data_IF_295022275717
#
_entry.id   IF_295022275717
#
_cell.length_a   1.000
_cell.length_b   1.000
_cell.length_c   1.000
_cell.angle_alpha   90.00
_cell.angle_beta   90.00
_cell.angle_gamma   90.00
#
_symmetry.space_group_name_H-M   'P 1'
#
loop_
_entity.id
_entity.type
_entity.pdbx_description
1 polymer ?
#
# COMPACT_ATOMS: atom_id res chain seq x y z
N UNK A 1 0.69 68.40 44.23
CA UNK A 1 0.85 68.43 43.13
C UNK A 1 1.94 67.20 42.68
N UNK A 2 3.12 67.84 43.36
CA UNK A 2 4.23 66.89 43.82
C UNK A 2 4.16 65.43 43.95
N UNK A 3 3.29 65.20 44.87
CA UNK A 3 3.09 63.35 45.19
C UNK A 3 2.56 62.88 43.96
N UNK A 4 2.12 63.12 43.15
CA UNK A 4 1.32 62.72 41.69
C UNK A 4 2.39 62.01 40.86
N UNK A 5 3.29 63.17 40.81
CA UNK A 5 4.78 63.31 39.97
C UNK A 5 5.48 62.14 40.41
N UNK A 6 5.96 61.90 41.69
CA UNK A 6 6.06 60.34 41.90
C UNK A 6 5.69 59.36 41.83
N UNK A 7 4.42 59.53 41.99
CA UNK A 7 3.82 58.30 41.96
C UNK A 7 3.73 57.59 40.42
N UNK A 8 3.36 58.46 39.41
CA UNK A 8 3.45 58.17 38.08
C UNK A 8 5.06 58.01 37.54
N UNK A 9 6.20 58.84 38.02
CA UNK A 9 7.41 58.43 38.06
C UNK A 9 7.70 56.46 38.62
N UNK A 10 7.22 56.56 39.47
CA UNK A 10 7.65 55.26 40.14
C UNK A 10 7.23 53.95 39.00
N UNK A 11 5.82 54.60 38.85
CA UNK A 11 5.32 53.38 38.04
C UNK A 11 5.42 53.36 36.46
N UNK A 12 6.21 54.25 36.38
CA UNK A 12 7.09 54.21 34.40
C UNK A 12 8.49 53.09 34.65
N UNK A 13 9.29 53.68 36.23
CA UNK A 13 10.08 52.65 36.61
C UNK A 13 9.93 51.18 36.85
N UNK A 14 8.32 51.25 37.22
CA UNK A 14 8.03 49.31 37.81
C UNK A 14 7.99 48.74 36.37
N UNK A 15 7.08 49.21 35.30
CA UNK A 15 7.00 48.85 33.99
C UNK A 15 8.15 49.00 33.16
N UNK A 16 9.13 49.46 33.66
CA UNK A 16 10.61 49.74 32.61
C UNK A 16 11.53 48.36 32.84
N UNK A 17 11.36 47.66 34.74
CA UNK A 17 12.27 46.60 34.96
C UNK A 17 10.85 45.63 34.75
N UNK A 18 9.91 46.03 34.74
CA UNK A 18 8.77 44.84 34.20
C UNK A 18 9.25 44.15 32.54
N UNK A 19 9.34 45.58 32.09
CA UNK A 19 9.63 44.67 30.75
C UNK A 19 10.98 44.27 30.00
N UNK A 20 12.16 45.16 31.07
CA UNK A 20 14.15 44.34 31.38
C UNK A 20 13.57 42.56 31.68
N UNK A 21 12.77 42.46 32.60
CA UNK A 21 12.79 41.01 33.36
C UNK A 21 11.89 40.14 31.99
N UNK A 22 11.07 40.46 31.12
CA UNK A 22 10.70 39.66 30.08
C UNK A 22 11.67 39.23 28.90
N UNK A 23 12.66 38.75 29.04
CA UNK A 23 13.56 38.51 27.67
C UNK A 23 15.01 37.21 28.30
N UNK A 24 14.65 36.59 29.58
CA UNK A 24 15.47 35.41 29.25
C UNK A 24 14.92 34.56 28.40
N UNK A 25 15.17 34.89 27.12
CA UNK A 25 14.65 34.05 25.98
C UNK A 25 15.34 32.36 26.17
N UNK A 26 14.35 31.46 26.85
CA UNK A 26 15.17 30.17 26.48
C UNK A 26 15.23 30.00 25.30
N UNK A 27 16.80 29.90 25.33
CA UNK A 27 17.72 29.50 23.84
C UNK A 27 18.04 28.06 23.69
N UNK A 28 17.07 28.00 24.49
CA UNK A 28 17.27 25.71 24.33
C UNK A 28 17.11 25.90 22.48
N UNK A 29 18.46 24.96 21.63
CA UNK A 29 18.78 24.93 20.69
C UNK A 29 17.56 24.58 20.06
N UNK A 30 16.87 24.94 19.08
CA UNK A 30 15.70 24.61 18.24
C UNK A 30 16.24 23.27 17.82
N UNK A 31 15.99 21.62 18.52
CA UNK A 31 16.45 20.77 17.81
C UNK A 31 15.64 20.64 16.27
N UNK A 32 16.03 21.63 15.35
CA UNK A 32 15.80 20.95 13.45
C UNK A 32 15.16 19.37 13.49
N UNK A 33 14.32 18.93 13.08
CA UNK A 33 14.40 17.51 12.94
C UNK A 33 15.02 17.39 11.93
N UNK A 34 16.08 16.22 12.54
CA UNK A 34 17.52 15.79 11.38
C UNK A 34 16.48 14.82 10.02
N UNK A 35 16.21 15.63 8.73
CA UNK A 35 15.48 14.91 8.22
C UNK A 35 16.43 13.92 7.49
N UNK A 36 15.38 12.85 8.05
CA UNK A 36 16.08 11.07 7.69
C UNK A 36 15.97 11.40 6.13
N UNK A 37 17.17 11.29 5.64
CA UNK A 37 17.31 10.58 4.18
C UNK A 37 17.11 9.18 3.93
N UNK A 38 16.71 8.79 3.04
CA UNK A 38 16.21 7.63 3.14
C UNK A 38 17.22 7.30 1.43
N UNK A 39 17.86 5.88 2.22
CA UNK A 39 18.37 5.94 0.69
C UNK A 39 17.63 4.37 0.22
N UNK A 40 17.74 4.27 -1.48
CA UNK A 40 17.13 3.36 -1.93
C UNK A 40 18.14 2.56 -3.04
N UNK A 41 18.16 0.69 -2.54
CA UNK A 41 19.24 0.13 -3.35
C UNK A 41 18.02 -1.04 -4.40
N UNK A 42 18.65 -1.16 -5.35
CA UNK A 42 17.99 -1.88 -6.49
C UNK A 42 18.13 -3.32 -5.88
N UNK A 43 17.25 -4.56 -5.73
CA UNK A 43 17.00 -5.04 -5.65
C UNK A 43 17.81 -6.27 -6.63
N UNK A 44 18.30 -7.09 -5.83
CA UNK A 44 18.72 -8.61 -7.23
C UNK A 44 17.75 -9.27 -7.60
N UNK A 45 16.48 -9.44 -7.63
CA UNK A 45 15.36 -9.87 -8.21
C UNK A 45 14.39 -9.35 -7.65
N UNK A 46 13.32 -8.82 -8.84
CA UNK A 46 12.32 -8.12 -8.50
C UNK A 46 11.25 -9.49 -7.93
N UNK A 47 11.25 -10.58 -7.71
CA UNK A 47 10.79 -11.74 -7.37
C UNK A 47 11.30 -12.26 -6.34
N UNK A 48 10.56 -12.95 -5.09
CA UNK A 48 11.07 -14.23 -4.76
C UNK A 48 11.39 -15.28 -5.29
N UNK A 49 12.39 -16.39 -4.92
CA UNK A 49 12.58 -17.66 -5.48
C UNK A 49 11.28 -18.57 -5.65
N UNK A 50 10.50 -18.69 -4.90
CA UNK A 50 9.23 -19.35 -4.83
C UNK A 50 8.33 -18.63 -6.06
N UNK A 51 8.27 -17.36 -6.46
CA UNK A 51 7.30 -16.21 -7.33
C UNK A 51 8.05 -16.47 -8.48
N UNK A 52 9.36 -16.32 -8.43
CA UNK A 52 10.00 -16.48 -9.67
C UNK A 52 9.93 -18.06 -10.28
N UNK A 53 10.19 -19.27 -9.42
CA UNK A 53 9.76 -20.56 -9.70
C UNK A 53 8.68 -20.40 -10.47
N UNK A 54 7.33 -20.53 -10.40
CA UNK A 54 5.72 -20.41 -10.66
C UNK A 54 5.83 -19.72 -11.65
N UNK A 55 6.27 -18.54 -11.73
CA UNK A 55 6.36 -17.41 -12.62
C UNK A 55 6.88 -18.53 -14.00
N UNK A 56 7.82 -18.87 -14.18
CA UNK A 56 8.68 -19.63 -15.33
C UNK A 56 7.56 -20.66 -15.52
N UNK A 57 7.04 -21.47 -14.27
CA UNK A 57 6.25 -22.46 -15.00
C UNK A 57 4.63 -21.77 -15.54
N UNK A 58 4.02 -21.16 -14.85
CA UNK A 58 3.01 -20.32 -15.26
C UNK A 58 3.31 -19.87 -16.99
N UNK A 59 4.73 -19.52 -17.05
CA UNK A 59 5.12 -18.69 -18.36
C UNK A 59 4.84 -20.27 -19.25
N UNK A 60 5.16 -21.20 -18.88
CA UNK A 60 4.83 -22.76 -19.84
C UNK A 60 3.67 -23.09 -20.29
N UNK A 61 2.91 -22.93 -19.20
CA UNK A 61 1.11 -23.20 -19.11
C UNK A 61 0.00 -22.14 -19.88
N UNK A 62 0.86 -20.92 -20.20
CA UNK A 62 -0.17 -19.66 -20.77
C UNK A 62 0.25 -19.23 -22.33
N UNK A 63 0.22 -19.99 -23.44
CA UNK A 63 0.94 -19.16 -24.28
C UNK A 63 -0.32 -18.20 -25.04
N UNK A 64 0.53 -17.09 -25.23
CA UNK A 64 -0.41 -16.22 -25.81
C UNK A 64 -0.83 -15.63 -25.09
N UNK A 65 -0.58 -15.18 -23.97
CA UNK A 65 -1.36 -14.49 -22.72
C UNK A 65 -0.24 -13.51 -22.39
N UNK A 66 -0.59 -12.25 -21.67
CA UNK A 66 0.74 -11.58 -20.58
C UNK A 66 0.31 -11.88 -19.24
N UNK A 67 1.77 -11.86 -18.84
CA UNK A 67 1.53 -12.34 -17.26
C UNK A 67 2.54 -11.43 -16.31
N UNK A 68 1.56 -10.49 -15.75
CA UNK A 68 2.38 -9.39 -14.59
C UNK A 68 2.37 -9.86 -13.76
N UNK A 69 3.28 -9.61 -12.80
CA UNK A 69 3.64 -9.94 -11.52
C UNK A 69 3.22 -8.63 -10.39
N UNK A 70 2.91 -8.98 -9.38
CA UNK A 70 3.10 -8.10 -8.42
C UNK A 70 1.58 -6.95 -8.87
N UNK A 71 0.61 -7.86 -9.49
CA UNK A 71 -0.20 -6.66 -10.14
C UNK A 71 -1.23 -6.24 -9.22
N UNK A 72 -1.39 -4.77 -9.52
CA UNK A 72 -1.82 -3.95 -8.33
C UNK A 72 -3.29 -4.07 -8.40
N UNK A 73 -4.02 -3.82 -7.44
CA UNK A 73 -5.22 -4.23 -7.46
C UNK A 73 -6.32 -2.92 -8.55
N UNK A 74 -5.76 -2.04 -8.34
CA UNK A 74 -6.09 -0.36 -8.81
C UNK A 74 -5.56 -0.33 -10.23
N UNK A 75 -5.04 -1.54 -10.79
CA UNK A 75 -4.52 -1.22 -11.94
C UNK A 75 -5.47 -2.60 -13.19
N UNK A 76 -6.05 -3.07 -12.63
CA UNK A 76 -6.91 -4.09 -13.64
C UNK A 76 -8.39 -4.08 -12.40
N UNK A 77 -8.90 -3.10 -11.72
CA UNK A 77 -10.23 -3.13 -11.00
C UNK A 77 -10.47 -1.57 -11.11
N UNK A 78 -11.84 -1.15 -11.27
CA UNK A 78 -12.06 -0.11 -11.45
C UNK A 78 -13.90 0.06 -10.19
N UNK A 79 -14.52 1.33 -9.77
CA UNK A 79 -15.44 1.05 -9.08
C UNK A 79 -16.61 1.28 -9.87
N UNK A 80 -17.54 1.01 -9.82
CA UNK A 80 -18.87 1.63 -10.11
C UNK A 80 -19.59 2.24 -9.07
N UNK A 81 -19.60 3.32 -8.21
CA UNK A 81 -19.82 4.08 -7.04
C UNK A 81 -21.36 4.42 -7.69
N UNK A 82 -22.27 4.36 -7.08
CA UNK A 82 -23.36 5.38 -6.99
C UNK A 82 -23.66 6.18 -5.13
N UNK A 83 -23.20 7.72 -5.79
CA UNK A 83 -23.10 8.40 -3.93
C UNK A 83 -22.18 8.21 -3.15
N UNK A 84 -21.25 7.40 -3.48
CA UNK A 84 -19.86 7.17 -2.90
C UNK A 84 -18.93 7.94 -3.11
N UNK A 85 -17.87 7.77 -2.36
CA UNK A 85 -16.51 8.92 -2.42
C UNK A 85 -16.11 8.12 -3.31
N UNK A 86 -14.97 8.67 -4.34
CA UNK A 86 -14.22 7.87 -5.26
C UNK A 86 -12.89 7.96 -4.31
N UNK A 87 -12.27 9.06 -4.02
CA UNK A 87 -11.26 8.83 -2.82
C UNK A 87 -11.80 7.22 -2.24
N UNK A 88 -12.66 6.95 -1.10
CA UNK A 88 -12.60 5.97 -0.27
C UNK A 88 -12.63 4.89 -0.89
N UNK A 89 -13.44 4.71 -2.00
CA UNK A 89 -13.21 3.18 -2.86
C UNK A 89 -11.86 3.33 -3.22
N UNK A 90 -11.30 3.83 -3.87
CA UNK A 90 -9.70 4.15 -4.03
C UNK A 90 -8.81 3.29 -3.34
N UNK A 91 -8.82 4.29 -1.92
CA UNK A 91 -8.38 3.75 -0.74
C UNK A 91 -8.26 2.66 -0.42
N UNK A 92 -9.34 1.69 -0.41
CA UNK A 92 -9.91 0.23 -0.46
C UNK A 92 -8.82 -0.58 -0.80
N UNK A 93 -8.77 -0.40 -2.38
CA UNK A 93 -7.98 -1.41 -3.19
C UNK A 93 -6.55 -0.60 -3.52
N UNK A 94 -5.86 0.66 -2.88
CA UNK A 94 -4.41 1.07 -3.27
C UNK A 94 -3.69 0.16 -2.21
N UNK A 95 -2.39 -0.11 -2.82
CA UNK A 95 -0.99 -1.03 -1.85
C UNK A 95 -1.86 -2.10 -1.96
N UNK A 96 -2.52 -2.61 -2.21
CA UNK A 96 -2.64 -4.12 -2.89
C UNK A 96 -2.74 -4.57 -4.03
N UNK A 97 -1.86 -5.82 -4.15
CA UNK A 97 -1.53 -6.26 -4.95
C UNK A 97 -2.22 -7.87 -4.94
N UNK A 98 -2.68 -8.37 -5.93
CA UNK A 98 -1.98 -10.40 -6.35
C UNK A 98 -0.65 -10.21 -7.12
N UNK A 99 -0.17 -11.43 -6.81
CA UNK A 99 1.16 -12.11 -7.14
C UNK A 99 1.29 -12.43 -8.27
N UNK A 100 0.47 -12.51 -9.32
CA UNK A 100 -0.10 -12.69 -10.89
C UNK A 100 -1.42 -12.71 -11.40
N UNK A 101 -1.09 -11.60 -12.47
CA UNK A 101 -2.86 -11.12 -12.99
C UNK A 101 -2.16 -12.14 -14.68
N UNK A 102 -3.09 -12.21 -15.30
CA UNK A 102 -3.19 -13.27 -16.86
C UNK A 102 -4.02 -12.04 -17.37
N UNK A 103 -3.45 -11.45 -18.66
CA UNK A 103 -4.27 -10.63 -19.63
C UNK A 103 -3.99 -11.58 -20.87
N UNK A 104 -5.16 -10.97 -21.71
CA UNK A 104 -4.93 -11.01 -23.31
C UNK A 104 -4.09 -10.23 -23.95
N UNK A 105 -3.54 -10.45 -25.31
CA UNK A 105 -2.43 -9.72 -25.76
C UNK A 105 -2.92 -8.13 -25.88
N UNK A 106 -4.20 -8.00 -25.43
CA UNK A 106 -5.06 -6.79 -25.47
C UNK A 106 -5.11 -5.54 -24.03
N UNK A 107 -4.51 -6.70 -23.23
CA UNK A 107 -4.45 -6.19 -21.80
C UNK A 107 -5.79 -5.87 -20.94
N UNK A 108 -6.70 -7.41 -21.46
CA UNK A 108 -7.96 -7.57 -20.34
C UNK A 108 -7.92 -8.92 -20.05
N UNK A 109 -8.13 -8.23 -18.75
CA UNK A 109 -7.91 -9.05 -16.99
C UNK A 109 -8.61 -10.43 -17.62
N UNK A 110 -7.77 -11.64 -17.38
CA UNK A 110 -8.61 -12.75 -17.24
C UNK A 110 -8.83 -13.48 -16.11
N UNK A 111 -7.51 -13.40 -15.13
CA UNK A 111 -7.35 -14.19 -14.28
C UNK A 111 -6.80 -13.76 -13.39
N UNK A 112 -6.68 -13.68 -11.64
CA UNK A 112 -6.09 -13.22 -10.95
C UNK A 112 -5.18 -14.47 -10.34
N UNK A 113 -3.90 -14.62 -9.62
CA UNK A 113 -3.41 -15.79 -9.10
C UNK A 113 -2.62 -15.32 -7.86
N UNK A 114 -2.66 -16.08 -6.32
CA UNK A 114 -1.97 -15.85 -5.29
C UNK A 114 -1.12 -16.66 -5.13
N UNK A 115 -0.43 -16.90 -4.39
CA UNK A 115 0.83 -17.68 -4.02
C UNK A 115 0.64 -17.98 -2.38
N UNK A 116 -0.17 -19.40 -1.98
CA UNK A 116 -0.31 -19.72 -0.52
C UNK A 116 1.52 -20.23 -0.26
N UNK A 117 2.50 -19.54 0.61
CA UNK A 117 3.19 -19.63 1.02
C UNK A 117 2.91 -20.33 2.14
N UNK A 118 2.90 -21.65 3.20
CA UNK A 118 2.89 -22.34 4.51
C UNK A 118 3.08 -21.43 5.63
N UNK A 119 3.53 -20.51 5.52
CA UNK A 119 4.04 -19.83 6.80
C UNK A 119 3.10 -19.01 7.66
N UNK A 120 1.45 -18.97 6.82
CA UNK A 120 0.91 -17.28 6.67
C UNK A 120 -0.16 -17.63 7.84
N UNK A 121 -0.09 -18.00 9.04
CA UNK A 121 -0.61 -18.01 10.45
C UNK A 121 -0.64 -16.52 11.10
N UNK A 122 -0.56 -15.66 10.35
CA UNK A 122 -0.92 -14.41 10.93
C UNK A 122 -2.26 -13.95 10.54
N UNK A 123 -2.90 -13.63 12.12
CA UNK A 123 -4.05 -12.76 12.18
C UNK A 123 -4.48 -11.81 11.39
N UNK A 124 -3.56 -10.48 10.85
CA UNK A 124 -3.81 -9.45 9.93
C UNK A 124 -3.35 -10.06 8.51
N UNK A 125 -2.67 -10.80 8.04
CA UNK A 125 -2.47 -11.52 6.65
C UNK A 125 -3.95 -12.42 6.08
N UNK A 126 -4.79 -12.82 7.43
CA UNK A 126 -6.15 -13.48 6.80
C UNK A 126 -6.82 -12.68 6.34
N UNK A 127 -7.09 -11.56 7.37
CA UNK A 127 -7.91 -10.26 6.95
C UNK A 127 -7.91 -9.30 5.70
N UNK A 128 -6.81 -9.39 5.47
CA UNK A 128 -6.23 -8.86 3.99
C UNK A 128 -6.17 -9.44 2.61
N UNK A 129 -6.26 -10.90 3.19
CA UNK A 129 -6.71 -12.33 2.20
C UNK A 129 -7.98 -12.83 2.10
N UNK A 130 -9.10 -12.20 2.78
CA UNK A 130 -10.46 -12.15 2.78
C UNK A 130 -10.87 -11.12 2.36
N UNK A 131 -9.98 -10.11 2.45
CA UNK A 131 -10.66 -8.83 1.59
C UNK A 131 -10.15 -8.44 -0.05
N UNK A 132 -9.59 -8.98 -0.14
CA UNK A 132 -8.67 -9.40 -1.45
C UNK A 132 -9.81 -10.28 -2.15
N UNK A 133 -10.18 -11.49 -1.60
CA UNK A 133 -10.83 -12.53 -1.93
C UNK A 133 -12.60 -12.01 -2.18
N UNK A 134 -12.89 -11.03 -1.17
CA UNK A 134 -13.82 -10.19 -1.05
C UNK A 134 -14.37 -9.54 -3.02
N UNK A 135 -13.50 -8.67 -2.97
CA UNK A 135 -13.28 -7.63 -3.62
C UNK A 135 -13.48 -8.07 -5.31
N UNK A 136 -12.54 -9.36 -5.98
CA UNK A 136 -12.17 -9.92 -6.60
C UNK A 136 -13.56 -11.16 -6.74
N UNK A 137 -13.89 -11.35 -6.30
CA UNK A 137 -15.32 -12.46 -6.28
C UNK A 137 -16.23 -11.60 -6.95
N UNK A 138 -16.89 -10.15 -6.55
CA UNK A 138 -17.38 -9.15 -6.75
C UNK A 138 -17.61 -8.69 -8.63
N UNK A 139 -16.27 -9.13 -9.25
CA UNK A 139 -16.18 -8.61 -10.47
C UNK A 139 -16.00 -9.98 -11.36
N UNK A 140 -16.60 -10.99 -11.16
CA UNK A 140 -16.58 -11.85 -11.87
C UNK A 140 -15.30 -12.57 -12.47
N UNK A 141 -14.42 -11.94 -12.18
CA UNK A 141 -12.81 -12.35 -12.56
C UNK A 141 -12.26 -13.49 -11.48
N UNK A 142 -11.56 -14.88 -12.01
CA UNK A 142 -11.65 -15.82 -11.16
C UNK A 142 -10.64 -15.46 -10.72
N UNK A 143 -10.13 -16.12 -9.11
CA UNK A 143 -8.86 -16.08 -8.50
C UNK A 143 -8.71 -16.77 -7.98
N UNK A 144 -7.20 -17.34 -8.78
CA UNK A 144 -6.86 -18.88 -8.29
C UNK A 144 -5.58 -18.39 -7.30
N UNK A 145 -5.76 -19.69 -6.20
CA UNK A 145 -4.62 -19.56 -5.24
C UNK A 145 -3.95 -21.13 -6.01
N UNK A 146 -2.52 -21.27 -5.70
CA UNK A 146 -1.59 -22.29 -5.45
C UNK A 146 -0.89 -22.43 -4.46
N UNK A 147 -0.59 -23.73 -3.74
CA UNK A 147 0.22 -23.75 -2.82
C UNK A 147 1.78 -23.84 -3.10
N UNK A 148 2.75 -23.60 -2.39
CA UNK A 148 3.93 -23.89 -2.57
C UNK A 148 4.28 -25.06 -3.15
N UNK A 149 4.83 -25.41 -3.65
CA UNK A 149 5.32 -26.97 -4.20
C UNK A 149 4.26 -27.82 -5.09
N UNK A 150 2.71 -26.84 -4.57
CA UNK A 150 1.52 -28.26 -5.35
C UNK A 150 1.36 -27.49 -6.71
N UNK A 151 2.37 -26.91 -7.54
CA UNK A 151 1.82 -26.99 -8.92
C UNK A 151 3.16 -27.66 -10.19
N UNK A 152 2.87 -27.78 -11.25
CA UNK A 152 3.57 -28.23 -12.69
C UNK A 152 2.73 -27.44 -13.68
N UNK A 153 3.42 -27.27 -14.55
CA UNK A 153 2.41 -26.76 -15.95
C UNK A 153 1.19 -27.23 -16.69
N UNK A 154 1.14 -28.33 -16.08
CA UNK A 154 -0.04 -29.24 -16.71
C UNK A 154 -1.64 -28.97 -15.30
N UNK A 155 -0.97 -28.94 -14.04
CA UNK A 155 -2.07 -28.53 -13.05
C UNK A 155 -2.45 -26.82 -13.46
N UNK A 156 -1.44 -26.02 -13.99
CA UNK A 156 -1.47 -24.67 -13.98
C UNK A 156 -2.67 -24.54 -14.92
N UNK A 157 -2.19 -25.13 -16.19
CA UNK A 157 -2.96 -25.21 -17.48
C UNK A 157 -4.63 -25.67 -17.36
N UNK A 158 -4.62 -26.74 -16.66
CA UNK A 158 -5.92 -27.24 -16.12
C UNK A 158 -6.85 -26.56 -15.78
N UNK A 159 -6.27 -25.92 -14.56
CA UNK A 159 -6.88 -25.20 -13.61
C UNK A 159 -7.02 -23.57 -14.15
N UNK A 160 -6.68 -23.30 -15.01
CA UNK A 160 -6.68 -21.96 -16.00
C UNK A 160 -7.52 -22.10 -16.92
N UNK A 161 -7.98 -23.46 -17.66
CA UNK A 161 -8.77 -23.66 -18.60
C UNK A 161 -10.12 -23.70 -17.86
N UNK A 162 -10.21 -24.47 -16.70
CA UNK A 162 -11.61 -25.12 -15.81
C UNK A 162 -11.96 -23.43 -15.35
N UNK A 163 -11.30 -22.58 -14.92
CA UNK A 163 -11.76 -20.88 -14.87
C UNK A 163 -12.40 -19.98 -16.08
N UNK A 164 -11.55 -20.49 -16.81
CA UNK A 164 -12.15 -19.26 -18.14
C UNK A 164 -13.70 -20.38 -18.88
N UNK A 165 -13.73 -21.58 -18.25
CA UNK A 165 -15.23 -22.45 -18.94
C UNK A 165 -16.22 -21.83 -17.93
N UNK A 166 -16.16 -21.55 -17.01
CA UNK A 166 -17.10 -21.39 -15.96
C UNK A 166 -17.39 -19.73 -15.89
N UNK A 167 -16.56 -19.18 -16.40
CA UNK A 167 -17.05 -17.16 -16.55
C UNK A 167 -17.42 -17.43 -17.98
#
# INVERSE_FOLDING_TARGET
MEALIFIVAAAIIFLAIKARQGTDGDTSPIKTPIKKEYVYIKKSCAMTPSELSFYKTLHEAVNGCVIIPQAHLSMFLDHEIKGQSWKAAFARINGKSVDFLICTNDMKPLIAIELDDNTHNQPDRKTRDDFVNSIIANTNMPLLRFKAGEWNSEIIKHRITQALSQN
#
